data_IF_617680765829
#
_entry.id   IF_617680765829
#
_cell.length_a   1.000
_cell.length_b   1.000
_cell.length_c   1.000
_cell.angle_alpha   90.00
_cell.angle_beta   90.00
_cell.angle_gamma   90.00
#
_symmetry.space_group_name_H-M   'P 1'
#
loop_
_entity.id
_entity.type
_entity.pdbx_description
1 polymer ?
#
# COMPACT_ATOMS: atom_id res chain seq x y z
N UNK A 1 -72.78 25.06 21.73
CA UNK A 1 -71.21 24.38 20.93
C UNK A 1 -70.82 23.23 21.16
N UNK A 2 -71.07 22.00 20.15
CA UNK A 2 -70.66 20.91 20.15
C UNK A 2 -69.20 20.69 19.90
N UNK A 3 -68.85 19.57 20.54
CA UNK A 3 -66.99 19.49 20.11
C UNK A 3 -67.43 18.16 19.76
N UNK A 4 -67.10 17.87 18.32
CA UNK A 4 -67.22 16.28 17.79
C UNK A 4 -66.03 15.82 17.91
N UNK A 5 -66.19 14.49 18.23
CA UNK A 5 -64.92 13.35 18.66
C UNK A 5 -64.06 13.11 17.85
N UNK A 6 -62.91 12.81 17.78
CA UNK A 6 -61.84 12.70 16.64
C UNK A 6 -62.05 11.35 16.37
N UNK A 7 -61.72 10.80 15.16
CA UNK A 7 -61.81 9.69 14.80
C UNK A 7 -60.43 8.44 14.58
N UNK A 8 -60.79 7.48 14.81
CA UNK A 8 -59.63 6.52 15.12
C UNK A 8 -59.39 6.03 13.94
N UNK A 9 -57.79 5.98 13.69
CA UNK A 9 -57.20 5.60 12.12
C UNK A 9 -56.72 3.68 12.48
N UNK A 10 -57.19 2.81 11.04
CA UNK A 10 -57.23 1.94 10.83
C UNK A 10 -55.57 1.84 11.02
N UNK A 11 -54.98 0.49 11.64
CA UNK A 11 -53.64 0.31 11.56
C UNK A 11 -53.41 -0.75 10.16
N UNK A 12 -52.03 -0.76 9.76
CA UNK A 12 -51.44 -1.06 8.45
C UNK A 12 -51.30 -2.05 8.53
N UNK A 13 -51.28 -3.08 7.34
CA UNK A 13 -50.96 -4.64 7.25
C UNK A 13 -49.49 -4.35 7.34
N UNK A 14 -49.53 -6.04 8.12
CA UNK A 14 -47.83 -6.64 8.64
C UNK A 14 -47.17 -6.98 7.34
N UNK A 15 -46.22 -7.01 6.87
CA UNK A 15 -45.08 -7.38 5.95
C UNK A 15 -44.94 -8.75 5.72
N UNK A 16 -45.15 -9.43 4.44
CA UNK A 16 -44.92 -10.78 4.70
C UNK A 16 -43.66 -11.47 4.80
N UNK A 17 -43.95 -12.25 5.19
CA UNK A 17 -42.24 -13.42 5.54
C UNK A 17 -41.29 -13.63 4.28
N UNK A 18 -40.33 -13.62 4.25
CA UNK A 18 -39.18 -13.63 3.78
C UNK A 18 -39.34 -15.88 3.09
N UNK A 19 -39.25 -15.75 2.01
CA UNK A 19 -39.26 -17.40 0.94
C UNK A 19 -37.44 -17.44 1.30
N UNK A 20 -37.50 -18.79 1.52
CA UNK A 20 -35.96 -19.03 1.29
C UNK A 20 -35.22 -18.42 -0.68
N UNK A 21 -33.75 -18.17 -0.63
CA UNK A 21 -33.21 -18.33 -1.36
C UNK A 21 -33.46 -19.04 -2.92
N UNK A 22 -33.04 -19.12 -3.80
CA UNK A 22 -33.12 -20.38 -5.15
C UNK A 22 -31.46 -20.81 -5.12
N UNK A 23 -31.21 -22.29 -5.46
CA UNK A 23 -30.30 -22.90 -5.30
C UNK A 23 -29.72 -22.41 -6.42
N UNK A 24 -28.22 -22.63 -6.38
CA UNK A 24 -27.40 -21.90 -7.50
C UNK A 24 -26.89 -22.62 -8.64
N UNK A 25 -26.75 -22.63 -9.98
CA UNK A 25 -26.59 -23.68 -10.88
C UNK A 25 -25.64 -24.78 -10.71
N UNK A 26 -25.57 -25.85 -11.23
CA UNK A 26 -24.42 -26.76 -11.17
C UNK A 26 -23.35 -26.17 -11.39
N UNK A 27 -21.84 -25.89 -11.01
CA UNK A 27 -20.55 -25.95 -11.18
C UNK A 27 -20.15 -26.74 -11.92
N UNK A 28 -19.14 -26.64 -12.95
CA UNK A 28 -18.22 -27.50 -13.48
C UNK A 28 -17.36 -28.05 -12.73
N UNK A 29 -16.62 -29.42 -12.72
CA UNK A 29 -15.10 -30.02 -12.06
C UNK A 29 -14.42 -28.91 -11.60
N UNK A 30 -14.08 -28.29 -12.27
CA UNK A 30 -12.82 -26.75 -12.12
C UNK A 30 -13.81 -25.68 -11.27
N UNK A 31 -14.63 -26.03 -10.48
CA UNK A 31 -15.55 -25.01 -9.40
C UNK A 31 -15.87 -23.32 -10.22
N UNK A 32 -16.52 -23.73 -11.30
CA UNK A 32 -16.86 -22.31 -11.96
C UNK A 32 -18.46 -22.44 -12.44
N UNK A 33 -19.31 -21.56 -12.39
CA UNK A 33 -20.39 -21.78 -13.06
C UNK A 33 -20.86 -21.94 -14.55
N UNK A 34 -21.76 -23.17 -14.93
CA UNK A 34 -21.79 -23.43 -16.09
C UNK A 34 -22.92 -22.37 -17.22
N UNK A 35 -22.38 -21.76 -17.48
CA UNK A 35 -23.10 -20.43 -17.97
C UNK A 35 -23.55 -21.18 -19.33
N UNK A 36 -24.24 -21.89 -19.62
CA UNK A 36 -25.30 -22.48 -21.00
C UNK A 36 -25.37 -21.00 -21.52
N UNK A 37 -24.66 -19.99 -22.38
CA UNK A 37 -24.87 -19.07 -23.39
C UNK A 37 -23.53 -18.36 -24.42
N UNK A 38 -22.39 -19.48 -24.77
CA UNK A 38 -21.93 -18.61 -25.67
C UNK A 38 -21.32 -20.08 -26.20
N UNK A 39 -21.69 -20.30 -27.45
CA UNK A 39 -21.02 -21.48 -28.06
C UNK A 39 -19.58 -21.89 -28.46
N UNK A 40 -18.99 -21.41 -27.05
CA UNK A 40 -17.17 -21.41 -27.28
C UNK A 40 -17.21 -22.50 -27.15
N UNK A 41 -16.16 -23.54 -27.62
CA UNK A 41 -15.09 -24.87 -26.82
C UNK A 41 -15.16 -24.34 -25.21
N UNK A 42 -15.29 -24.99 -24.91
CA UNK A 42 -14.80 -25.78 -23.09
C UNK A 42 -12.91 -25.63 -23.38
N UNK A 43 -12.66 -24.70 -22.59
CA UNK A 43 -11.49 -23.89 -22.22
C UNK A 43 -10.45 -25.59 -21.45
N UNK A 44 -9.61 -25.55 -22.65
CA UNK A 44 -8.56 -27.16 -22.60
C UNK A 44 -8.12 -26.57 -21.16
N UNK A 45 -7.55 -28.28 -20.69
CA UNK A 45 -7.00 -27.58 -18.99
C UNK A 45 -5.54 -27.24 -19.16
N UNK A 46 -4.99 -26.65 -18.41
CA UNK A 46 -3.43 -26.24 -18.49
C UNK A 46 -3.11 -27.10 -18.78
N UNK A 47 -2.12 -27.26 -19.84
CA UNK A 47 -0.71 -28.39 -19.81
C UNK A 47 0.64 -27.45 -19.93
N UNK A 48 0.96 -27.36 -19.21
CA UNK A 48 2.49 -26.91 -18.78
C UNK A 48 3.57 -27.47 -20.00
N UNK A 49 3.59 -28.78 -20.09
CA UNK A 49 4.27 -29.19 -21.07
C UNK A 49 4.11 -29.41 -22.45
N UNK A 50 3.20 -29.21 -22.61
CA UNK A 50 2.17 -29.55 -24.13
C UNK A 50 2.55 -28.56 -24.97
N UNK A 51 3.19 -28.74 -26.09
CA UNK A 51 3.78 -27.78 -27.20
C UNK A 51 2.39 -27.55 -27.81
N UNK A 52 1.55 -26.19 -27.50
CA UNK A 52 0.73 -25.66 -28.20
C UNK A 52 0.78 -25.65 -29.50
N UNK A 53 -0.38 -26.01 -30.95
CA UNK A 53 0.34 -25.53 -31.94
C UNK A 53 0.56 -24.14 -31.98
N UNK A 54 1.69 -23.42 -32.99
CA UNK A 54 1.97 -22.21 -33.56
C UNK A 54 0.80 -21.26 -33.78
N UNK A 55 0.62 -20.25 -33.05
CA UNK A 55 -0.83 -19.38 -33.45
C UNK A 55 -0.39 -18.40 -34.27
N UNK A 56 -1.53 -18.65 -35.36
CA UNK A 56 -1.16 -17.58 -37.01
C UNK A 56 -0.31 -16.33 -36.38
N UNK A 57 -1.37 -15.71 -35.70
CA UNK A 57 -0.13 -14.43 -35.15
C UNK A 57 1.21 -14.86 -35.03
N UNK A 58 1.82 -15.72 -34.66
CA UNK A 58 3.07 -15.94 -33.92
C UNK A 58 4.29 -16.32 -35.54
N UNK A 59 3.42 -16.54 -36.61
CA UNK A 59 4.49 -17.07 -37.76
C UNK A 59 4.86 -15.87 -38.21
N UNK A 60 4.86 -14.77 -37.67
CA UNK A 60 5.59 -13.69 -38.33
C UNK A 60 6.68 -13.63 -37.57
N UNK A 61 6.75 -13.80 -36.47
CA UNK A 61 8.00 -13.92 -35.27
C UNK A 61 9.03 -14.65 -35.56
N UNK A 62 10.29 -14.20 -35.83
CA UNK A 62 11.30 -15.52 -36.04
C UNK A 62 11.18 -16.64 -34.67
N UNK A 63 10.93 -17.91 -34.97
CA UNK A 63 11.68 -18.97 -33.99
C UNK A 63 12.36 -18.42 -32.81
N UNK A 64 10.94 -18.25 -32.02
CA UNK A 64 11.64 -17.95 -30.18
C UNK A 64 13.22 -18.72 -30.08
N UNK A 65 14.14 -18.42 -29.33
CA UNK A 65 15.01 -19.36 -28.98
C UNK A 65 14.28 -20.23 -27.95
N UNK A 66 14.71 -21.54 -28.13
CA UNK A 66 14.36 -22.65 -26.87
C UNK A 66 14.50 -22.26 -25.79
N UNK A 67 15.72 -21.38 -25.54
CA UNK A 67 15.77 -20.78 -24.24
C UNK A 67 15.25 -19.35 -23.79
N UNK A 68 14.08 -19.16 -24.44
CA UNK A 68 13.69 -18.01 -24.33
C UNK A 68 12.74 -17.65 -23.11
N UNK A 69 13.52 -16.77 -21.91
CA UNK A 69 12.82 -16.32 -20.86
C UNK A 69 12.09 -15.28 -20.85
N UNK A 70 11.08 -14.76 -20.55
CA UNK A 70 10.31 -13.53 -20.83
C UNK A 70 10.81 -12.58 -19.81
N UNK A 71 11.27 -13.08 -18.34
CA UNK A 71 11.77 -12.34 -17.34
C UNK A 71 13.15 -12.33 -17.44
N UNK A 72 14.32 -12.98 -17.98
CA UNK A 72 15.39 -13.60 -18.26
C UNK A 72 16.20 -11.55 -18.21
N UNK A 73 15.85 -11.08 -19.61
CA UNK A 73 15.98 -9.69 -19.70
C UNK A 73 15.92 -8.77 -18.40
N UNK A 74 14.58 -8.77 -17.74
CA UNK A 74 14.38 -8.07 -16.58
C UNK A 74 15.16 -8.55 -15.34
N UNK A 75 15.48 -9.31 -15.02
CA UNK A 75 16.24 -10.18 -14.08
C UNK A 75 17.54 -9.55 -14.53
N UNK A 76 18.36 -9.54 -16.26
CA UNK A 76 19.55 -9.08 -15.74
C UNK A 76 20.05 -7.72 -15.37
N UNK A 77 18.79 -6.71 -16.04
CA UNK A 77 18.62 -5.38 -15.47
C UNK A 77 18.77 -5.15 -14.04
N UNK A 78 17.80 -5.99 -13.29
CA UNK A 78 17.75 -5.59 -12.30
C UNK A 78 18.69 -6.02 -11.15
N UNK A 79 19.24 -7.01 -11.79
CA UNK A 79 20.46 -7.76 -10.62
C UNK A 79 21.49 -6.91 -10.59
N UNK A 80 22.23 -7.02 -9.50
CA UNK A 80 23.39 -5.60 -9.54
C UNK A 80 24.80 -6.61 -10.48
N UNK A 81 25.72 -5.96 -10.64
CA UNK A 81 26.74 -6.13 -11.91
C UNK A 81 27.42 -7.42 -11.53
N UNK A 82 27.41 -7.15 -10.37
CA UNK A 82 28.25 -8.29 -9.40
C UNK A 82 27.48 -9.32 -8.78
N UNK A 83 25.99 -9.65 -9.14
CA UNK A 83 25.58 -10.80 -8.78
C UNK A 83 24.76 -11.00 -9.94
N UNK A 84 24.87 -10.86 -11.23
CA UNK A 84 24.92 -11.40 -12.58
C UNK A 84 25.19 -12.62 -12.59
N UNK A 85 24.08 -14.16 -12.81
CA UNK A 85 24.28 -15.32 -13.66
C UNK A 85 24.87 -14.96 -15.02
N UNK A 86 25.74 -16.34 -15.32
CA UNK A 86 26.39 -16.23 -16.77
C UNK A 86 24.88 -15.62 -17.87
N UNK A 87 24.40 -16.54 -17.45
CA UNK A 87 22.75 -16.27 -18.81
C UNK A 87 22.78 -14.92 -18.69
N UNK A 88 22.90 -14.30 -17.31
CA UNK A 88 22.05 -12.73 -17.46
C UNK A 88 23.56 -12.32 -18.33
N UNK A 89 24.47 -11.98 -18.07
CA UNK A 89 25.45 -11.56 -18.49
C UNK A 89 25.51 -11.95 -20.11
N UNK A 90 25.30 -13.45 -21.04
CA UNK A 90 25.11 -12.98 -21.91
C UNK A 90 24.28 -12.51 -22.93
N UNK A 91 22.93 -12.70 -22.08
CA UNK A 91 21.63 -11.33 -22.59
C UNK A 91 22.09 -10.17 -22.67
N UNK A 92 22.98 -9.73 -22.07
CA UNK A 92 23.29 -8.16 -21.80
C UNK A 92 24.18 -7.70 -22.51
N UNK A 93 25.29 -8.93 -23.04
CA UNK A 93 26.19 -8.77 -24.07
C UNK A 93 25.56 -8.65 -25.58
N UNK A 94 24.12 -9.83 -26.04
CA UNK A 94 23.80 -9.11 -26.71
C UNK A 94 23.06 -7.65 -27.46
N UNK A 95 23.00 -6.81 -26.20
CA UNK A 95 22.41 -5.69 -26.12
C UNK A 95 23.48 -4.57 -25.74
N UNK A 96 24.24 -4.29 -26.07
CA UNK A 96 25.20 -3.22 -25.69
C UNK A 96 25.11 -2.18 -25.54
N UNK A 97 24.46 -1.45 -26.07
CA UNK A 97 23.49 0.07 -25.31
C UNK A 97 23.12 0.06 -24.63
N UNK A 98 22.40 -1.24 -23.99
CA UNK A 98 21.49 -1.22 -22.48
C UNK A 98 22.60 -1.64 -21.71
N UNK A 99 23.32 -2.63 -21.76
CA UNK A 99 24.35 -2.95 -20.88
C UNK A 99 25.75 -1.72 -20.69
N UNK A 100 25.83 -1.14 -21.55
CA UNK A 100 26.58 0.27 -21.36
C UNK A 100 25.80 1.85 -20.29
N UNK A 101 24.41 1.09 -20.23
CA UNK A 101 23.86 2.63 -19.11
C UNK A 101 23.88 2.51 -18.12
N UNK A 102 24.86 3.75 -17.08
CA UNK A 102 25.07 3.89 -15.94
C UNK A 102 23.96 2.82 -15.25
N UNK A 103 23.06 2.86 -15.08
CA UNK A 103 21.84 2.29 -14.24
C UNK A 103 22.20 0.36 -14.18
N UNK A 104 22.92 0.09 -15.24
CA UNK A 104 23.22 -1.08 -15.41
C UNK A 104 24.65 -1.54 -15.09
N UNK A 105 25.57 -0.80 -15.67
CA UNK A 105 26.54 -1.08 -15.47
C UNK A 105 27.24 -0.79 -14.32
N UNK A 106 26.13 -0.03 -12.99
CA UNK A 106 26.94 0.05 -11.93
C UNK A 106 27.13 1.78 -11.80
N UNK A 107 27.69 2.40 -12.71
CA UNK A 107 28.69 3.59 -12.84
C UNK A 107 27.53 4.95 -12.09
N UNK A 108 26.11 4.38 -11.38
CA UNK A 108 25.82 5.52 -10.94
C UNK A 108 26.20 6.07 -9.36
N UNK A 109 26.61 7.11 -9.23
CA UNK A 109 26.47 7.82 -8.11
C UNK A 109 25.74 7.16 -6.93
N UNK A 110 26.16 6.76 -5.85
CA UNK A 110 25.28 6.24 -4.77
C UNK A 110 24.19 7.26 -4.46
N UNK A 111 23.19 7.30 -4.02
CA UNK A 111 22.59 7.85 -4.20
C UNK A 111 22.39 8.78 -2.23
N UNK A 112 23.07 9.83 -1.83
CA UNK A 112 23.03 9.90 -0.75
C UNK A 112 22.13 11.41 -0.87
N UNK A 113 21.20 11.17 0.73
CA UNK A 113 20.31 11.97 0.70
C UNK A 113 21.05 13.14 1.56
N UNK A 114 20.86 14.01 1.22
CA UNK A 114 21.87 15.59 1.42
C UNK A 114 21.37 15.85 3.12
N UNK A 115 22.02 15.55 3.80
CA UNK A 115 21.39 16.36 5.22
C UNK A 115 21.99 17.82 5.50
N UNK A 116 20.91 18.46 5.43
CA UNK A 116 21.76 19.95 5.56
C UNK A 116 22.08 20.07 7.35
N UNK A 117 23.34 20.56 7.59
CA UNK A 117 23.79 20.97 8.47
C UNK A 117 22.40 21.43 9.74
N UNK A 118 22.26 20.62 10.82
CA UNK A 118 21.53 21.13 11.75
C UNK A 118 22.08 22.89 11.78
N UNK A 119 21.11 23.65 11.93
CA UNK A 119 21.44 24.72 12.74
C UNK A 119 22.05 24.76 14.26
N UNK A 120 22.91 25.50 14.33
CA UNK A 120 23.74 25.79 15.72
C UNK A 120 22.25 26.23 16.64
N UNK A 121 22.08 25.43 17.90
CA UNK A 121 20.96 25.85 18.77
C UNK A 121 20.86 27.50 19.07
N UNK A 122 19.65 27.86 18.23
CA UNK A 122 19.68 29.69 18.63
C UNK A 122 19.92 29.84 19.69
N UNK A 123 20.52 30.67 19.80
CA UNK A 123 20.91 31.67 20.98
C UNK A 123 20.90 31.23 22.39
N UNK A 124 21.47 30.34 22.81
CA UNK A 124 21.86 29.65 24.44
C UNK A 124 22.39 31.10 25.05
N UNK A 125 21.72 31.47 26.02
CA UNK A 125 22.16 32.11 27.22
C UNK A 125 21.32 33.75 27.49
N UNK A 126 20.27 33.74 26.22
CA UNK A 126 19.09 34.55 26.69
C UNK A 126 18.25 34.30 27.35
N UNK A 127 17.67 34.97 28.88
CA UNK A 127 16.84 34.19 29.67
C UNK A 127 15.29 33.84 29.18
N UNK A 128 14.65 33.48 29.22
CA UNK A 128 13.15 34.04 28.83
C UNK A 128 12.53 34.99 29.51
N UNK A 129 11.94 35.93 29.05
CA UNK A 129 11.15 36.80 29.92
C UNK A 129 9.80 36.40 29.36
N UNK A 130 8.79 36.15 30.90
CA UNK A 130 7.74 36.00 30.47
C UNK A 130 6.63 37.05 30.56
N UNK A 131 6.17 37.46 29.27
CA UNK A 131 5.02 37.95 29.90
C UNK A 131 3.82 37.94 29.26
N UNK A 132 2.90 38.34 30.15
CA UNK A 132 1.74 37.85 30.34
C UNK A 132 0.28 39.26 31.21
N UNK A 133 -0.66 39.25 30.84
CA UNK A 133 -1.03 40.18 31.71
C UNK A 133 -2.11 39.28 33.06
N UNK A 134 -1.49 37.93 33.24
CA UNK A 134 -2.46 37.07 34.26
C UNK A 134 -1.31 37.00 35.16
N UNK A 135 -1.11 36.48 36.06
CA UNK A 135 -0.09 35.98 37.51
C UNK A 135 -0.93 34.51 37.63
N UNK A 136 -0.12 33.58 37.69
CA UNK A 136 -0.30 31.96 38.05
C UNK A 136 -1.23 32.15 39.46
N UNK A 137 -2.41 31.16 39.19
CA UNK A 137 -3.29 31.14 40.37
C UNK A 137 -4.13 29.80 40.71
N UNK A 138 -4.67 29.97 42.14
CA UNK A 138 -5.49 28.17 41.87
C UNK A 138 -4.27 27.57 42.31
N UNK A 139 -4.00 26.17 42.01
CA UNK A 139 -3.27 25.16 42.23
C UNK A 139 -1.83 25.42 40.94
N UNK A 140 -1.62 26.70 40.04
CA UNK A 140 -0.79 26.45 39.31
C UNK A 140 0.79 26.78 39.92
N UNK A 141 0.65 27.79 40.74
CA UNK A 141 2.18 27.78 41.29
C UNK A 141 2.94 26.73 42.18
N UNK A 142 1.36 25.73 42.57
CA UNK A 142 2.17 24.85 43.10
C UNK A 142 2.63 23.71 41.84
N UNK A 143 1.55 23.31 41.02
CA UNK A 143 2.11 22.37 39.82
C UNK A 143 3.23 22.95 38.78
N UNK A 144 3.82 24.49 38.78
CA UNK A 144 4.97 24.87 38.38
C UNK A 144 5.98 24.72 38.91
N UNK A 145 6.07 24.98 40.62
CA UNK A 145 7.28 24.91 41.57
C UNK A 145 7.68 22.69 41.44
N UNK A 146 6.52 22.26 41.36
CA UNK A 146 6.95 20.97 41.06
C UNK A 146 7.63 20.29 39.56
N UNK A 147 7.41 21.07 38.66
CA UNK A 147 7.12 20.68 37.42
C UNK A 147 9.16 21.39 37.03
N UNK A 148 9.19 22.59 38.11
CA UNK A 148 10.70 22.92 37.83
C UNK A 148 11.60 22.13 38.72
N UNK A 149 10.97 21.82 40.18
CA UNK A 149 12.32 20.80 40.74
C UNK A 149 11.86 19.53 40.12
N UNK A 150 11.68 19.00 39.83
CA UNK A 150 11.44 17.61 38.61
C UNK A 150 12.22 17.47 37.75
N UNK A 151 12.61 18.83 36.61
CA UNK A 151 13.37 19.51 35.64
C UNK A 151 14.86 19.78 36.22
N UNK A 152 14.64 20.54 37.78
CA UNK A 152 16.48 20.30 37.92
C UNK A 152 17.01 19.15 38.76
N UNK A 153 16.16 18.27 38.77
CA UNK A 153 16.35 17.11 39.10
C UNK A 153 17.03 15.85 37.99
N UNK A 154 16.97 16.40 36.98
CA UNK A 154 16.68 15.79 35.37
C UNK A 154 16.41 14.61 35.50
N UNK A 155 14.62 14.67 35.62
CA UNK A 155 13.43 13.84 35.02
C UNK A 155 13.20 14.28 33.85
N UNK A 156 13.34 12.66 33.19
CA UNK A 156 13.09 12.93 31.61
C UNK A 156 11.80 13.06 31.49
N UNK A 157 11.02 12.27 32.22
CA UNK A 157 9.39 12.06 31.97
C UNK A 157 8.49 12.78 32.55
N UNK A 158 7.82 14.02 32.59
CA UNK A 158 6.56 14.44 33.38
C UNK A 158 5.36 14.95 32.89
N UNK A 159 4.40 14.58 34.05
CA UNK A 159 2.73 14.48 33.37
C UNK A 159 2.08 15.38 33.92
N UNK A 160 1.74 16.83 33.22
CA UNK A 160 1.06 17.77 33.94
C UNK A 160 -0.54 17.41 33.26
N UNK A 161 -1.22 17.23 34.37
CA UNK A 161 -2.67 16.68 34.40
C UNK A 161 -3.57 18.26 34.37
N UNK A 162 -3.84 18.85 33.58
CA UNK A 162 -4.69 20.24 33.47
C UNK A 162 -6.24 19.63 33.49
N UNK A 163 -6.85 20.13 34.44
CA UNK A 163 -8.57 20.14 34.62
C UNK A 163 -8.71 21.34 33.92
N UNK A 164 -10.06 21.07 33.18
CA UNK A 164 -10.30 21.81 31.39
C UNK A 164 -11.02 22.87 32.80
#
# INVERSE_FOLDING_TARGET
MARKPRTSGTPRPSRGRSGKPVQPPAETAAGTPSVRGFGEAPQRPFDPDGAAPALPALRRTGIRPEDFHPSAGLNALLARPEERTATAQALLERQPMIAAHPLVSGGMPMFMPHRPPRPEKSEGGIPLAIQSEFAPSGDQPQAIGELVKGLAALERNQVLLGVT
#
